data_IF_221029968088
#
_entry.id   IF_221029968088
#
_cell.length_a   1.000
_cell.length_b   1.000
_cell.length_c   1.000
_cell.angle_alpha   90.00
_cell.angle_beta   90.00
_cell.angle_gamma   90.00
#
_symmetry.space_group_name_H-M   'P 1'
#
loop_
_entity.id
_entity.type
_entity.pdbx_description
1 polymer ?
#
# COMPACT_ATOMS: atom_id res chain seq x y z
N UNK A 1 -4.55 31.93 5.40
CA UNK A 1 -5.56 30.81 4.68
C UNK A 1 -6.89 31.18 4.45
N UNK A 2 -7.64 31.34 6.35
CA UNK A 2 -8.51 30.80 6.59
C UNK A 2 -9.95 31.90 5.89
N UNK A 3 -9.90 32.92 5.44
CA UNK A 3 -11.12 33.85 4.66
C UNK A 3 -11.26 33.59 3.47
N UNK A 4 -10.44 33.39 2.57
CA UNK A 4 -10.79 32.87 1.11
C UNK A 4 -11.17 31.22 0.75
N UNK A 5 -10.90 30.76 1.81
CA UNK A 5 -11.30 29.68 1.76
C UNK A 5 -13.08 29.55 2.33
N UNK A 6 -13.23 30.10 3.07
CA UNK A 6 -14.66 30.24 3.67
C UNK A 6 -15.61 30.87 2.37
N UNK A 7 -15.05 31.53 1.79
CA UNK A 7 -15.34 32.63 0.66
C UNK A 7 -16.05 31.26 -0.66
N UNK A 8 -14.45 30.43 -1.27
CA UNK A 8 -14.61 29.55 -1.75
C UNK A 8 -16.10 28.74 -1.69
N UNK A 9 -15.82 28.12 -0.39
CA UNK A 9 -16.94 27.27 -0.01
C UNK A 9 -18.75 27.58 -0.16
N UNK A 10 -18.66 28.87 -0.34
CA UNK A 10 -20.26 29.40 -1.23
C UNK A 10 -20.25 28.73 -2.28
N UNK A 11 -19.38 28.30 -3.30
CA UNK A 11 -19.79 27.40 -4.58
C UNK A 11 -19.28 26.00 -4.51
N UNK A 12 -20.49 25.24 -5.34
CA UNK A 12 -20.35 23.89 -5.14
C UNK A 12 -18.68 23.56 -6.08
N UNK A 13 -17.60 23.75 -5.30
CA UNK A 13 -16.50 23.51 -6.19
C UNK A 13 -15.88 22.64 -5.18
N UNK A 14 -14.71 21.83 -6.14
CA UNK A 14 -13.76 20.69 -5.23
C UNK A 14 -12.60 21.72 -5.01
N UNK A 15 -11.88 21.73 -4.28
CA UNK A 15 -10.58 21.90 -3.72
C UNK A 15 -9.56 21.38 -3.98
N UNK A 16 -8.65 21.55 -4.26
CA UNK A 16 -7.41 20.91 -4.39
C UNK A 16 -6.15 21.84 -3.86
N UNK A 17 -5.51 21.21 -2.96
CA UNK A 17 -4.36 21.66 -2.17
C UNK A 17 -3.09 20.75 -3.09
N UNK A 18 -1.96 22.09 -3.85
CA UNK A 18 -0.92 21.83 -4.04
C UNK A 18 0.43 21.93 -3.33
N UNK A 19 1.40 21.11 -3.83
CA UNK A 19 2.38 21.13 -2.27
C UNK A 19 2.65 20.78 -1.44
N UNK A 20 1.58 19.33 -0.88
CA UNK A 20 1.57 19.02 -0.01
C UNK A 20 2.48 18.19 0.68
N UNK A 21 3.65 18.74 1.50
CA UNK A 21 4.93 18.30 1.56
C UNK A 21 5.12 17.54 2.85
N UNK A 22 4.14 17.78 3.66
CA UNK A 22 3.91 17.38 5.79
C UNK A 22 2.67 16.82 5.72
N UNK A 23 2.72 16.18 6.66
CA UNK A 23 1.80 15.59 7.05
C UNK A 23 0.69 16.80 8.06
N UNK A 24 1.38 17.59 8.48
CA UNK A 24 0.65 18.62 9.24
C UNK A 24 -0.07 19.65 8.16
N UNK A 25 0.66 19.70 7.01
CA UNK A 25 -0.29 20.42 5.68
C UNK A 25 -1.25 19.83 5.74
N UNK A 26 -0.99 18.37 5.10
CA UNK A 26 -2.11 17.99 4.85
C UNK A 26 -3.20 18.04 5.98
N UNK A 27 -3.15 17.47 7.34
CA UNK A 27 -4.22 18.01 8.03
C UNK A 27 -4.78 19.12 8.04
N UNK A 28 -3.88 20.04 7.96
CA UNK A 28 -4.31 21.14 8.11
C UNK A 28 -5.31 21.47 7.17
N UNK A 29 -4.83 21.45 5.68
CA UNK A 29 -5.88 21.59 4.47
C UNK A 29 -6.72 20.89 4.69
N UNK A 30 -6.89 19.48 5.04
CA UNK A 30 -8.36 18.96 4.98
C UNK A 30 -9.26 18.95 6.38
N UNK A 31 -8.87 19.95 7.42
CA UNK A 31 -9.36 20.06 8.20
C UNK A 31 -10.46 21.85 7.44
N UNK A 32 -9.25 21.91 6.48
CA UNK A 32 -9.93 23.30 5.61
C UNK A 32 -10.87 23.29 4.86
N UNK A 33 -11.40 21.64 4.53
CA UNK A 33 -12.33 21.11 3.52
C UNK A 33 -11.58 21.30 2.28
N UNK A 34 -10.61 21.19 2.07
CA UNK A 34 -9.80 20.49 0.55
C UNK A 34 -10.53 19.27 -0.02
N UNK A 35 -10.40 18.85 -0.44
CA UNK A 35 -11.03 17.49 -1.09
C UNK A 35 -9.88 16.97 -1.99
N UNK A 36 -9.13 17.36 -2.57
CA UNK A 36 -7.97 16.97 -3.67
C UNK A 36 -6.63 17.45 -2.99
N UNK A 37 -5.49 16.43 -2.93
CA UNK A 37 -4.21 16.70 -2.42
C UNK A 37 -3.27 16.59 -3.66
N UNK A 38 -2.52 16.82 -3.94
CA UNK A 38 -0.96 16.80 -4.38
C UNK A 38 0.11 17.36 -3.95
N UNK A 39 0.94 16.34 -3.70
CA UNK A 39 2.71 16.63 -3.40
C UNK A 39 3.31 15.72 -2.83
N UNK A 40 4.77 16.47 -2.56
CA UNK A 40 5.69 15.10 -2.35
C UNK A 40 5.25 14.26 -0.97
N UNK A 41 4.67 14.71 0.67
CA UNK A 41 4.09 13.92 1.00
C UNK A 41 3.90 13.14 1.13
N UNK A 42 3.25 12.65 -0.07
CA UNK A 42 3.14 10.88 -0.05
C UNK A 42 3.94 9.68 -0.96
N UNK A 43 5.25 10.79 -0.83
CA UNK A 43 6.42 9.90 -1.77
C UNK A 43 7.63 10.26 -1.10
N UNK A 44 7.72 10.94 0.51
CA UNK A 44 8.97 11.35 0.89
C UNK A 44 9.00 10.57 1.88
N UNK A 45 10.12 9.86 2.52
CA UNK A 45 10.64 8.91 3.48
C UNK A 45 10.70 10.61 4.70
N UNK A 46 9.56 9.60 6.16
CA UNK A 46 9.52 10.65 6.90
C UNK A 46 11.19 10.63 7.66
N UNK A 47 11.60 12.34 7.93
CA UNK A 47 12.22 12.40 8.67
C UNK A 47 12.26 11.95 10.01
N UNK A 48 12.93 11.12 10.59
CA UNK A 48 12.76 10.16 11.65
C UNK A 48 12.62 10.61 12.97
N UNK A 49 11.45 11.33 13.58
CA UNK A 49 11.10 10.71 14.95
C UNK A 49 10.65 9.71 15.09
N UNK A 50 11.02 9.02 16.18
CA UNK A 50 10.87 7.70 16.70
C UNK A 50 9.55 7.33 17.34
N UNK A 51 8.25 7.23 16.71
CA UNK A 51 7.20 6.91 17.11
C UNK A 51 7.01 5.35 16.89
N UNK A 52 6.50 4.70 18.06
CA UNK A 52 6.05 3.57 18.44
C UNK A 52 5.11 3.19 17.34
N UNK A 53 5.11 1.87 16.56
CA UNK A 53 4.15 1.18 15.93
C UNK A 53 2.95 1.00 17.22
N UNK A 54 1.91 1.14 16.64
CA UNK A 54 0.85 0.95 18.06
C UNK A 54 0.81 -0.31 18.00
N UNK A 55 0.08 -1.10 18.91
CA UNK A 55 -0.23 -2.22 19.37
C UNK A 55 -0.96 -3.05 18.20
N UNK A 56 -1.76 -2.27 17.06
CA UNK A 56 -2.95 -2.70 15.67
C UNK A 56 -1.59 -2.86 14.61
N UNK A 57 -0.76 -1.64 14.51
CA UNK A 57 0.18 -2.15 13.40
C UNK A 57 1.01 -3.34 13.85
N UNK A 58 1.72 -3.50 15.29
CA UNK A 58 2.40 -4.07 15.61
C UNK A 58 1.90 -5.89 15.31
N UNK A 59 0.39 -6.23 15.35
CA UNK A 59 -0.12 -7.07 15.20
C UNK A 59 -0.37 -7.36 14.09
N UNK A 60 -0.46 -6.38 13.07
CA UNK A 60 -1.02 -6.62 11.53
C UNK A 60 0.79 -7.02 10.83
N UNK A 61 2.01 -6.59 11.22
CA UNK A 61 3.33 -6.98 10.89
C UNK A 61 3.31 -8.30 11.44
N UNK A 62 2.87 -8.50 12.31
CA UNK A 62 3.37 -9.80 13.15
C UNK A 62 2.45 -11.08 12.42
N UNK A 63 1.16 -10.47 11.53
CA UNK A 63 0.20 -11.87 11.02
C UNK A 63 1.20 -11.26 9.36
N UNK A 64 1.66 -10.41 9.00
CA UNK A 64 2.36 -10.76 7.55
C UNK A 64 3.55 -11.13 7.80
N UNK A 65 4.18 -11.28 8.69
CA UNK A 65 5.47 -11.94 8.60
C UNK A 65 5.61 -13.33 8.92
N UNK A 66 4.13 -14.26 9.60
CA UNK A 66 3.64 -15.94 9.63
C UNK A 66 2.99 -15.69 8.39
N UNK A 67 2.27 -15.38 7.44
CA UNK A 67 2.00 -15.49 6.14
C UNK A 67 3.29 -15.67 5.00
N UNK A 68 4.28 -15.02 5.40
CA UNK A 68 5.64 -14.98 4.53
C UNK A 68 6.14 -16.05 5.04
N UNK A 69 6.15 -16.63 6.18
CA UNK A 69 6.88 -18.12 6.69
C UNK A 69 6.10 -19.05 6.56
N UNK A 70 4.56 -19.12 5.86
CA UNK A 70 3.84 -20.21 6.10
C UNK A 70 3.54 -20.86 6.99
N UNK A 71 3.41 -19.79 8.29
CA UNK A 71 3.22 -20.70 9.66
C UNK A 71 1.43 -21.20 9.12
N UNK A 72 1.78 -22.52 10.23
CA UNK A 72 0.51 -22.98 10.73
C UNK A 72 -0.43 -21.99 10.70
N UNK A 73 -2.16 -22.44 10.28
CA UNK A 73 -3.14 -21.58 10.76
C UNK A 73 -3.59 -21.65 12.02
N UNK A 74 -3.06 -22.43 12.84
CA UNK A 74 -3.51 -21.92 14.52
C UNK A 74 -2.41 -21.02 15.22
N UNK A 75 -0.95 -20.58 14.36
CA UNK A 75 -0.41 -19.58 15.07
C UNK A 75 -0.95 -18.36 14.79
N UNK A 76 -1.31 -18.55 13.23
CA UNK A 76 -2.00 -16.69 12.45
C UNK A 76 -3.14 -16.73 13.53
N UNK A 77 -4.48 -17.86 13.63
CA UNK A 77 -4.98 -17.66 14.31
C UNK A 77 -4.93 -17.53 15.99
N UNK A 78 -3.56 -17.87 16.02
CA UNK A 78 -3.58 -17.07 17.80
C UNK A 78 -3.19 -15.62 17.75
N UNK A 79 -2.48 -15.30 16.76
CA UNK A 79 -1.89 -13.85 16.29
C UNK A 79 -3.35 -12.78 16.68
N UNK A 80 -4.00 -13.54 15.82
CA UNK A 80 -5.48 -12.37 15.75
C UNK A 80 -6.35 -12.35 17.23
N UNK A 81 -5.85 -13.17 17.69
CA UNK A 81 -6.73 -13.39 19.43
C UNK A 81 -6.77 -12.20 19.85
N UNK A 82 -5.74 -11.53 20.15
CA UNK A 82 -5.33 -10.13 20.62
C UNK A 82 -5.89 -8.74 20.24
N UNK A 83 -6.45 -8.93 18.83
CA UNK A 83 -7.12 -7.96 18.37
C UNK A 83 -8.34 -8.06 17.84
N UNK A 84 -9.51 -7.41 18.36
CA UNK A 84 -10.84 -8.01 18.55
C UNK A 84 -11.50 -7.21 16.90
N UNK A 85 -10.93 -5.81 17.12
CA UNK A 85 -11.33 -5.15 15.83
C UNK A 85 -10.73 -5.57 14.29
N UNK A 86 -9.20 -6.52 14.61
CA UNK A 86 -8.84 -6.95 13.01
C UNK A 86 -9.86 -8.18 13.21
N UNK A 87 -9.96 -9.47 14.03
CA UNK A 87 -10.69 -10.12 13.77
C UNK A 87 -12.39 -9.31 13.32
N UNK A 88 -12.93 -8.42 13.69
CA UNK A 88 -13.87 -8.15 13.01
C UNK A 88 -14.22 -7.47 11.66
N UNK A 89 -13.03 -6.71 11.43
CA UNK A 89 -12.65 -6.27 9.73
C UNK A 89 -12.46 -7.22 8.73
N UNK A 90 -11.66 -8.20 9.35
CA UNK A 90 -11.68 -9.70 8.71
C UNK A 90 -12.73 -10.09 8.44
N UNK A 91 -14.13 -10.12 9.09
CA UNK A 91 -14.79 -10.87 9.03
C UNK A 91 -16.40 -9.80 8.29
N UNK A 92 -16.03 -8.77 8.51
CA UNK A 92 -17.14 -7.76 7.86
C UNK A 92 -16.15 -8.04 6.03
N UNK A 93 -15.16 -8.29 5.64
CA UNK A 93 -14.73 -8.16 4.64
C UNK A 93 -14.77 -9.31 3.76
N UNK A 94 -14.86 -10.55 4.62
CA UNK A 94 -15.28 -12.02 3.72
C UNK A 94 -16.64 -11.94 3.72
N UNK A 95 -17.33 -11.74 4.76
CA UNK A 95 -19.21 -11.58 4.42
C UNK A 95 -19.39 -10.54 3.52
N UNK A 96 -18.44 -9.75 2.85
CA UNK A 96 -19.08 -8.53 2.03
C UNK A 96 -19.98 -8.80 0.94
N UNK A 97 -20.79 -8.69 0.21
CA UNK A 97 -21.49 -8.77 -0.97
C UNK A 97 -20.46 -9.54 -1.45
N UNK A 98 -19.58 -8.99 -2.40
CA UNK A 98 -18.75 -9.06 -3.38
C UNK A 98 -18.16 -10.77 -3.50
N UNK A 99 -18.14 -11.39 -2.24
CA UNK A 99 -17.67 -13.16 -1.79
C UNK A 99 -18.90 -14.02 -2.42
N UNK A 100 -19.98 -13.38 -2.47
CA UNK A 100 -21.00 -14.36 -2.64
C UNK A 100 -21.73 -15.32 -2.18
N UNK A 101 -21.29 -15.35 -0.83
CA UNK A 101 -21.44 -16.59 0.22
C UNK A 101 -22.95 -16.57 0.29
N UNK A 102 -23.41 -18.39 0.64
CA UNK A 102 -24.47 -18.76 1.04
C UNK A 102 -24.77 -18.87 2.49
N UNK A 103 -23.18 -18.88 3.04
CA UNK A 103 -23.32 -19.21 4.90
C UNK A 103 -22.41 -17.76 5.00
N UNK A 104 -22.66 -17.26 6.21
CA UNK A 104 -21.61 -16.37 7.14
C UNK A 104 -20.28 -17.10 7.50
N UNK A 105 -19.52 -16.69 7.42
CA UNK A 105 -18.26 -16.96 7.96
C UNK A 105 -17.86 -16.63 9.41
N UNK A 106 -17.99 -16.91 10.27
CA UNK A 106 -17.68 -16.32 12.11
C UNK A 106 -16.56 -16.84 12.53
N UNK A 107 -15.53 -17.42 12.07
CA UNK A 107 -14.36 -17.47 12.64
C UNK A 107 -13.12 -17.49 11.32
N UNK A 108 -11.92 -16.70 12.30
CA UNK A 108 -10.46 -16.30 11.53
C UNK A 108 -10.38 -17.42 11.19
N UNK A 109 -10.90 -18.93 11.41
CA UNK A 109 -10.19 -20.00 10.61
C UNK A 109 -10.75 -20.15 9.43
N UNK A 110 -12.19 -20.12 9.55
CA UNK A 110 -12.65 -20.14 8.29
C UNK A 110 -12.39 -19.08 7.19
N UNK A 111 -12.24 -17.79 7.71
CA UNK A 111 -11.88 -17.03 6.86
C UNK A 111 -10.50 -16.95 5.94
N UNK A 112 -9.25 -17.36 6.37
CA UNK A 112 -8.39 -17.88 6.09
C UNK A 112 -8.40 -19.11 4.86
N UNK A 113 -9.10 -19.79 5.80
CA UNK A 113 -9.58 -21.26 4.55
C UNK A 113 -9.83 -20.89 2.89
N UNK A 114 -11.06 -19.62 3.03
CA UNK A 114 -11.74 -19.24 2.19
C UNK A 114 -10.93 -18.02 1.48
N UNK A 115 -10.68 -17.28 1.78
CA UNK A 115 -9.55 -15.98 0.89
C UNK A 115 -8.39 -17.10 0.60
N UNK A 116 -7.82 -17.87 1.54
CA UNK A 116 -6.24 -18.49 1.18
C UNK A 116 -5.28 -17.14 1.59
N UNK A 117 -4.19 -17.95 1.62
CA UNK A 117 -2.88 -16.93 2.23
C UNK A 117 -2.67 -16.02 1.13
N UNK A 118 -3.09 -15.88 0.45
CA UNK A 118 -2.75 -15.21 -0.52
C UNK A 118 -3.10 -13.08 -0.40
N UNK A 119 -4.61 -14.00 -0.49
CA UNK A 119 -5.18 -12.42 -0.22
C UNK A 119 -5.17 -12.59 0.95
N UNK A 120 -5.14 -13.43 2.41
CA UNK A 120 -5.25 -12.79 3.51
C UNK A 120 -3.85 -11.80 3.67
N UNK A 121 -2.55 -12.19 2.87
CA UNK A 121 -1.59 -11.53 3.30
C UNK A 121 -2.03 -9.90 2.24
N UNK A 122 -2.46 -10.12 0.70
CA UNK A 122 -2.66 -8.35 1.14
C UNK A 122 -3.77 -7.58 1.41
N UNK A 123 -4.73 -8.87 2.37
CA UNK A 123 -6.14 -7.34 3.22
C UNK A 123 -4.95 -7.13 4.21
N UNK A 124 -4.30 -7.79 4.84
CA UNK A 124 -3.24 -7.65 6.12
C UNK A 124 -2.31 -6.18 5.31
N UNK A 125 -1.80 -6.42 4.49
CA UNK A 125 -0.85 -5.37 3.74
C UNK A 125 -1.67 -4.11 3.74
N UNK A 126 -3.17 -3.86 3.11
CA UNK A 126 -3.80 -2.94 2.90
C UNK A 126 -4.19 -2.36 4.42
N UNK A 127 -4.78 -3.22 5.27
CA UNK A 127 -4.78 -3.36 6.43
C UNK A 127 -3.93 -2.09 7.17
N UNK A 128 -2.27 -2.44 7.49
CA UNK A 128 -1.43 -1.99 7.82
C UNK A 128 -1.84 -0.44 7.82
N UNK A 129 -1.76 0.40 6.46
CA UNK A 129 -2.26 1.47 6.18
C UNK A 129 -3.83 2.23 7.02
N UNK A 130 -4.87 1.26 7.33
CA UNK A 130 -5.91 1.57 7.78
C UNK A 130 -5.83 1.75 9.65
N UNK A 131 -5.14 1.23 9.50
CA UNK A 131 -5.25 1.15 11.09
C UNK A 131 -4.65 1.93 11.78
N UNK A 132 -3.63 3.06 10.99
CA UNK A 132 -3.14 4.18 11.52
C UNK A 132 -3.66 5.41 11.10
N UNK A 133 -4.70 6.01 12.36
CA UNK A 133 -5.60 7.44 12.25
C UNK A 133 -7.25 7.39 12.22
N UNK A 134 -7.21 8.13 12.71
CA UNK A 134 -8.65 8.23 13.19
C UNK A 134 -9.95 8.02 11.88
N UNK A 135 -9.35 8.24 10.45
CA UNK A 135 -9.90 8.08 9.14
C UNK A 135 -10.19 7.02 8.67
N UNK A 136 -9.62 5.54 9.27
CA UNK A 136 -10.07 4.55 8.27
C UNK A 136 -9.55 4.58 6.75
N UNK A 137 -10.75 4.34 6.01
CA UNK A 137 -10.26 3.99 4.51
C UNK A 137 -9.67 5.59 3.61
N UNK A 138 -10.02 6.57 4.79
CA UNK A 138 -9.62 7.68 3.88
C UNK A 138 -8.05 8.50 4.57
N UNK A 139 -7.09 7.57 4.23
CA UNK A 139 -5.85 7.54 4.55
C UNK A 139 -5.43 8.07 3.36
N UNK A 140 -4.90 8.66 2.52
CA UNK A 140 -4.16 8.83 1.25
C UNK A 140 -3.26 8.51 1.42
N UNK A 141 -2.29 7.84 2.17
CA UNK A 141 -1.00 7.03 1.67
C UNK A 141 -1.66 5.71 1.43
N UNK A 142 -2.82 5.23 2.03
CA UNK A 142 -3.44 3.91 1.54
C UNK A 142 -3.43 4.01 -0.01
N UNK A 143 -4.25 4.64 -0.23
CA UNK A 143 -4.73 5.67 -1.63
C UNK A 143 -3.25 4.86 -2.70
N UNK A 144 -2.09 6.01 -2.12
CA UNK A 144 -0.53 5.97 -2.79
C UNK A 144 -0.24 4.37 -3.15
N UNK A 145 -0.32 3.77 -1.88
CA UNK A 145 0.56 2.30 -1.63
C UNK A 145 -0.59 1.33 -2.61
N UNK A 146 -1.38 1.50 -2.57
CA UNK A 146 -2.61 0.51 -3.13
C UNK A 146 -2.49 0.37 -4.49
N UNK A 147 -2.34 1.85 -5.01
CA UNK A 147 -2.15 2.29 -6.58
C UNK A 147 -0.78 1.84 -6.88
N UNK A 148 0.39 1.85 -5.75
CA UNK A 148 1.80 1.90 -6.56
C UNK A 148 1.89 0.22 -6.57
N UNK A 149 1.30 0.08 -5.40
CA UNK A 149 1.45 -1.94 -5.40
C UNK A 149 0.91 -2.49 -6.55
N UNK A 150 -0.46 -2.23 -6.87
CA UNK A 150 -1.13 -2.42 -8.42
C UNK A 150 -0.17 -2.02 -9.03
N UNK A 151 0.36 -1.31 -9.33
CA UNK A 151 1.38 -0.71 -10.72
C UNK A 151 2.46 -1.93 -10.95
N UNK A 152 3.20 -1.71 -9.16
CA UNK A 152 4.48 -2.74 -9.40
C UNK A 152 3.91 -4.62 -9.96
N UNK A 153 2.86 -4.82 -9.31
CA UNK A 153 2.09 -6.15 -9.90
C UNK A 153 1.96 -6.15 -11.48
N UNK A 154 1.45 -4.94 -11.75
CA UNK A 154 1.00 -4.86 -13.57
C UNK A 154 2.28 -4.94 -14.20
N UNK A 155 3.31 -4.09 -13.57
CA UNK A 155 4.28 -3.72 -14.73
C UNK A 155 4.95 -5.28 -14.37
N UNK A 156 5.45 -6.23 -13.11
CA UNK A 156 6.17 -7.64 -12.86
C UNK A 156 5.51 -8.60 -13.96
N UNK A 157 4.23 -8.80 -14.02
CA UNK A 157 3.52 -9.49 -14.91
C UNK A 157 4.00 -9.39 -16.63
N UNK A 158 4.42 -8.19 -16.69
CA UNK A 158 4.48 -7.81 -18.58
C UNK A 158 6.00 -8.14 -18.32
N UNK A 159 6.87 -7.68 -17.55
CA UNK A 159 8.45 -7.50 -17.34
C UNK A 159 8.72 -9.31 -18.21
N UNK A 160 9.57 -8.94 -18.42
CA UNK A 160 9.88 -10.13 -19.77
C UNK A 160 10.55 -11.25 -19.24
N UNK A 161 10.81 -10.78 -17.82
CA UNK A 161 11.75 -11.95 -17.10
C UNK A 161 10.67 -12.54 -15.64
N UNK A 162 10.66 -11.39 -15.12
CA UNK A 162 9.52 -11.37 -13.83
C UNK A 162 7.92 -12.36 -13.92
N UNK A 163 7.49 -11.51 -15.46
CA UNK A 163 5.97 -12.44 -16.39
C UNK A 163 6.30 -13.74 -16.37
N UNK A 164 7.40 -14.48 -16.07
CA UNK A 164 7.51 -16.32 -15.69
C UNK A 164 7.35 -16.17 -14.66
N UNK A 165 7.73 -15.62 -13.72
CA UNK A 165 7.42 -16.15 -12.25
C UNK A 165 6.25 -15.90 -11.72
N UNK A 166 5.58 -16.77 -11.46
CA UNK A 166 3.67 -16.30 -10.43
C UNK A 166 4.19 -15.93 -9.57
N UNK A 167 4.95 -16.05 -8.52
CA UNK A 167 5.25 -15.42 -7.28
C UNK A 167 5.98 -13.97 -7.46
N UNK A 168 6.34 -13.60 -8.67
CA UNK A 168 7.24 -12.44 -8.98
C UNK A 168 6.49 -11.32 -8.75
N UNK A 169 4.62 -11.41 -9.24
CA UNK A 169 3.87 -10.25 -9.35
C UNK A 169 3.45 -10.03 -7.87
N UNK A 170 3.33 -11.09 -6.88
CA UNK A 170 2.95 -10.65 -5.65
C UNK A 170 4.10 -10.06 -4.71
N UNK A 171 5.23 -10.28 -4.74
CA UNK A 171 6.56 -9.66 -4.41
C UNK A 171 6.93 -8.53 -4.85
N UNK A 172 6.22 -8.01 -5.96
CA UNK A 172 6.09 -6.47 -6.58
C UNK A 172 5.12 -6.36 -5.97
N UNK A 173 3.82 -6.66 -5.95
CA UNK A 173 2.81 -6.23 -5.16
C UNK A 173 3.01 -5.83 -3.75
N UNK A 174 3.61 -6.71 -2.99
CA UNK A 174 4.41 -6.22 -1.55
C UNK A 174 5.23 -5.44 -0.98
N UNK A 175 6.56 -5.08 -2.59
CA UNK A 175 7.28 -4.56 -2.27
C UNK A 175 6.69 -2.80 -2.52
N UNK A 176 5.49 -2.84 -3.48
CA UNK A 176 5.11 -1.59 -3.75
C UNK A 176 4.46 -1.13 -2.16
N UNK A 177 3.69 -1.78 -1.75
CA UNK A 177 3.03 -1.40 -0.52
C UNK A 177 4.06 -0.65 0.33
N UNK A 178 4.94 -1.69 0.93
CA UNK A 178 5.95 -1.88 1.94
C UNK A 178 6.21 -0.79 1.90
N UNK A 179 7.07 -0.11 0.75
CA UNK A 179 7.85 0.86 0.15
C UNK A 179 7.40 2.23 0.75
N UNK A 180 6.30 2.48 1.31
CA UNK A 180 5.52 3.71 1.98
C UNK A 180 5.42 3.06 3.12
N UNK A 181 5.56 2.25 4.04
CA UNK A 181 6.08 2.10 5.37
C UNK A 181 5.86 3.09 6.25
N UNK A 182 7.10 3.12 5.95
CA UNK A 182 8.32 4.27 6.65
C UNK A 182 7.77 5.78 6.87
N UNK A 183 6.91 6.12 5.83
CA UNK A 183 6.50 6.78 6.19
C UNK A 183 5.27 7.22 7.10
N UNK A 184 4.83 6.26 6.86
CA UNK A 184 3.48 5.79 8.06
C UNK A 184 3.47 5.61 9.10
N UNK A 185 4.62 4.89 9.32
CA UNK A 185 4.99 4.70 10.46
C UNK A 185 6.22 5.26 11.45
N UNK A 186 6.69 5.97 10.58
CA UNK A 186 7.92 7.11 11.08
C UNK A 186 8.59 6.13 11.83
N UNK A 187 8.88 5.23 11.11
CA UNK A 187 10.01 4.00 11.47
C UNK A 187 11.46 3.77 10.20
N UNK A 188 12.24 3.58 10.33
CA UNK A 188 13.17 2.91 9.27
C UNK A 188 12.88 1.95 8.25
N UNK A 189 13.37 2.20 7.01
CA UNK A 189 13.02 0.89 6.37
C UNK A 189 13.91 -0.64 6.94
N UNK A 190 15.01 -0.37 7.53
CA UNK A 190 15.74 -1.33 7.67
C UNK A 190 14.97 -1.84 8.94
N UNK A 191 14.74 -0.92 9.94
CA UNK A 191 13.54 -2.12 11.32
C UNK A 191 12.51 -2.77 10.43
N UNK A 192 11.81 -1.79 9.27
CA UNK A 192 10.50 -3.11 9.01
C UNK A 192 11.20 -4.25 8.21
N UNK A 193 11.90 -4.33 7.29
CA UNK A 193 12.50 -4.96 6.41
C UNK A 193 12.79 -6.45 7.41
N UNK A 194 13.86 -6.01 8.51
CA UNK A 194 14.12 -7.09 9.66
C UNK A 194 12.93 -7.61 10.65
N UNK A 195 11.98 -6.45 10.89
CA UNK A 195 10.94 -7.09 11.39
C UNK A 195 10.05 -7.86 10.84
N UNK A 196 10.09 -7.79 9.16
CA UNK A 196 9.15 -8.75 8.68
C UNK A 196 9.72 -9.56 8.20
N UNK A 197 11.42 -10.22 8.20
CA UNK A 197 11.89 -10.93 7.66
C UNK A 197 11.89 -11.51 5.99
N UNK A 198 11.64 -10.06 5.42
CA UNK A 198 11.75 -10.28 3.78
C UNK A 198 12.55 -11.19 3.18
N UNK A 199 12.50 -11.79 1.93
CA UNK A 199 13.38 -12.40 1.34
C UNK A 199 14.54 -10.96 0.59
N UNK A 200 15.37 -11.98 0.22
CA UNK A 200 16.77 -11.10 -0.12
C UNK A 200 15.86 -9.93 -0.62
N UNK A 201 15.91 -10.62 -2.09
CA UNK A 201 15.22 -9.75 -3.13
C UNK A 201 14.69 -8.37 -2.80
N UNK A 202 13.28 -8.92 -1.73
CA UNK A 202 12.42 -7.66 -1.31
C UNK A 202 13.20 -6.31 -0.25
N UNK A 203 13.96 -7.06 -0.08
CA UNK A 203 14.82 -6.47 1.06
C UNK A 203 15.82 -5.79 0.13
N UNK A 204 16.54 -5.95 -0.62
CA UNK A 204 17.31 -5.15 -1.62
C UNK A 204 16.43 -4.33 -2.50
N UNK A 205 15.20 -4.45 -2.53
CA UNK A 205 14.70 -3.66 -3.64
C UNK A 205 14.30 -2.41 -2.69
N UNK A 206 13.68 -2.79 -1.59
CA UNK A 206 13.03 -2.19 -0.79
C UNK A 206 14.30 -0.65 -0.14
N UNK A 207 15.49 -0.95 0.17
CA UNK A 207 16.38 -0.53 0.90
C UNK A 207 17.48 -0.19 -0.25
N UNK A 208 17.82 -0.67 -1.20
CA UNK A 208 18.82 -0.23 -2.33
C UNK A 208 18.35 -0.26 -3.53
N UNK A 209 17.15 -0.30 -3.90
CA UNK A 209 16.48 -0.01 -5.29
C UNK A 209 17.31 -1.26 -5.96
N UNK A 210 17.78 -2.14 -6.08
CA UNK A 210 18.72 -3.21 -6.48
C UNK A 210 17.60 -4.09 -6.85
N UNK A 211 18.24 -4.78 -7.98
CA UNK A 211 17.48 -6.33 -9.22
C UNK A 211 15.95 -5.98 -9.36
N UNK A 212 15.65 -6.61 -9.81
CA UNK A 212 14.29 -6.51 -11.31
C UNK A 212 13.08 -5.84 -10.35
N UNK A 213 12.89 -6.05 -9.23
CA UNK A 213 11.77 -5.84 -8.68
C UNK A 213 12.28 -4.40 -8.22
N UNK A 214 13.29 -4.07 -7.62
CA UNK A 214 14.28 -2.62 -7.41
C UNK A 214 14.23 -2.03 -8.40
N UNK A 215 14.23 -2.09 -9.96
CA UNK A 215 14.48 -1.62 -10.61
C UNK A 215 12.89 -1.10 -11.00
N UNK A 216 12.04 -1.77 -11.05
CA UNK A 216 10.21 -1.42 -11.54
C UNK A 216 9.92 -0.83 -10.34
N UNK A 217 10.55 -0.77 -8.88
CA UNK A 217 9.66 0.35 -7.60
C UNK A 217 10.78 1.87 -7.69
N UNK A 218 11.80 1.81 -8.71
CA UNK A 218 12.41 3.12 -8.77
C UNK A 218 11.53 3.61 -10.20
N UNK A 219 11.34 3.00 -11.28
CA UNK A 219 10.54 3.32 -12.39
C UNK A 219 8.78 3.99 -11.77
N UNK A 220 8.47 3.49 -10.92
CA UNK A 220 7.08 3.74 -10.41
C UNK A 220 7.32 5.27 -9.48
N UNK A 221 8.47 5.19 -8.39
CA UNK A 221 8.87 6.57 -8.10
C UNK A 221 8.96 7.36 -9.02
N UNK A 222 10.14 7.10 -9.86
CA UNK A 222 10.19 8.11 -11.09
C UNK A 222 8.89 9.05 -11.79
N UNK A 223 8.23 8.00 -12.03
CA UNK A 223 6.56 8.43 -12.45
C UNK A 223 5.62 9.00 -11.65
N UNK A 224 5.88 8.58 -10.24
CA UNK A 224 5.02 9.04 -9.19
C UNK A 224 5.26 10.58 -9.26
N UNK A 225 7.13 11.38 -9.35
CA UNK A 225 8.06 12.51 -9.02
C UNK A 225 7.44 13.44 -10.63
N UNK A 226 7.21 12.64 -11.21
CA UNK A 226 7.08 13.13 -12.58
C UNK A 226 8.53 13.39 -13.78
N UNK A 227 9.65 12.85 -12.83
CA UNK A 227 10.77 13.02 -13.41
C UNK A 227 10.67 11.75 -15.25
N UNK A 228 9.95 12.73 -16.11
CA UNK A 228 9.74 11.89 -17.00
C UNK A 228 11.23 10.91 -18.19
N UNK A 229 12.35 12.44 -17.93
CA UNK A 229 13.69 11.95 -18.76
C UNK A 229 14.24 10.60 -18.11
N UNK A 230 14.43 10.41 -16.82
CA UNK A 230 14.81 9.33 -15.82
C UNK A 230 13.73 8.11 -16.03
N UNK A 231 12.24 8.17 -15.80
CA UNK A 231 11.79 7.17 -16.44
C UNK A 231 11.59 6.37 -17.79
N UNK A 232 11.60 7.23 -18.58
CA UNK A 232 11.69 6.73 -20.09
C UNK A 232 13.32 5.71 -20.07
N UNK A 233 14.29 6.31 -19.61
CA UNK A 233 16.03 5.84 -19.83
C UNK A 233 15.56 4.40 -18.49
N UNK A 234 14.76 4.70 -17.73
CA UNK A 234 14.38 3.42 -17.23
C UNK A 234 13.10 2.25 -17.50
N UNK A 235 12.50 2.64 -18.03
CA UNK A 235 11.62 1.54 -18.73
C UNK A 235 12.31 1.44 -20.22
N UNK A 236 13.92 1.47 -20.96
CA UNK A 236 14.65 0.99 -21.68
C UNK A 236 15.24 -0.02 -21.01
N UNK A 237 15.73 0.35 -19.75
CA UNK A 237 16.50 -0.75 -19.07
C UNK A 237 16.34 -1.79 -18.89
N UNK A 238 14.82 -1.86 -18.51
CA UNK A 238 13.72 -2.92 -18.17
C UNK A 238 13.25 -3.68 -19.55
N UNK A 239 13.84 -3.23 -20.46
CA UNK A 239 13.27 -4.33 -21.78
C UNK A 239 11.53 -4.12 -21.99
N UNK A 240 10.87 -3.00 -21.48
CA UNK A 240 9.36 -2.53 -21.38
C UNK A 240 9.13 -1.66 -23.02
N UNK A 241 8.01 -2.21 -23.20
CA UNK A 241 7.39 -0.51 -23.93
C UNK A 241 6.50 0.64 -23.21
N UNK A 242 6.69 1.60 -24.25
CA UNK A 242 6.13 2.44 -22.91
C UNK A 242 4.24 1.92 -22.88
N UNK A 243 3.86 1.68 -23.85
CA UNK A 243 2.45 0.85 -24.17
C UNK A 243 2.24 -0.08 -23.15
N UNK A 244 3.08 -1.09 -22.31
CA UNK A 244 2.87 -1.57 -21.31
C UNK A 244 2.93 -1.19 -19.91
N UNK A 245 3.94 -0.07 -19.89
CA UNK A 245 4.25 0.61 -18.62
C UNK A 245 2.72 1.84 -18.47
N UNK A 246 2.07 1.66 -19.45
CA UNK A 246 1.04 2.77 -19.40
C UNK A 246 -0.36 2.15 -19.10
N UNK A 247 -0.66 0.80 -20.36
CA UNK A 247 -1.33 -0.30 -19.80
C UNK A 247 -1.50 -0.50 -18.21
N UNK A 248 -0.18 -0.73 -17.52
CA UNK A 248 -0.04 -1.41 -16.11
C UNK A 248 -0.57 -0.01 -15.00
N UNK A 249 -0.54 1.47 -15.73
CA UNK A 249 -0.19 2.16 -14.75
C UNK A 249 -2.19 2.30 -14.91
N UNK A 250 -2.66 2.48 -16.18
CA UNK A 250 -4.61 2.77 -15.85
C UNK A 250 -5.16 1.72 -15.16
N UNK A 251 -4.52 0.19 -15.86
CA UNK A 251 -5.04 -1.14 -14.27
C UNK A 251 -5.28 -0.94 -12.90
N UNK A 252 -4.00 -0.03 -12.95
CA UNK A 252 -3.78 0.48 -11.36
C UNK A 252 -4.83 1.25 -10.53
N UNK A 253 -4.57 2.42 -11.27
CA UNK A 253 -5.60 3.46 -11.15
C UNK A 253 -7.32 2.97 -11.39
N UNK A 254 -7.91 1.96 -12.38
CA UNK A 254 -9.14 1.70 -12.53
C UNK A 254 -9.59 0.67 -11.46
N UNK A 255 -8.21 -0.34 -11.10
CA UNK A 255 -8.82 -1.37 -9.72
C UNK A 255 -8.92 -0.21 -8.52
N UNK A 256 -8.25 1.01 -8.24
CA UNK A 256 -8.36 1.95 -7.48
C UNK A 256 -9.80 2.18 -7.03
N UNK A 257 -10.18 2.77 -8.22
CA UNK A 257 -11.79 3.04 -8.54
C UNK A 257 -12.73 2.28 -8.34
N UNK A 258 -12.39 0.93 -8.61
CA UNK A 258 -13.60 -0.21 -8.20
C UNK A 258 -13.42 -0.50 -7.11
N UNK A 259 -12.69 -0.05 -5.86
CA UNK A 259 -12.40 -0.38 -4.33
C UNK A 259 -13.57 0.56 -3.41
N UNK A 260 -13.60 1.98 -4.44
CA UNK A 260 -13.50 2.98 -3.72
C UNK A 260 -15.28 3.07 -3.82
#
# INVERSE_FOLDING_TARGET
MGPAIKQLRRYPLRLLAEKVETREQFEQCHELGFHLFQGFFFARPATIKHRRIDEGGATLLKLLGLLMEDADIQEIEAAFRGSPGLIYNLLMLVNSVGFGLRQRIGTVRQAIVMLGRQQMRRWIQLALFGAHGARGLDNPLLDAAAVRATFMEQLARQHPTLGKACEAADEAFMVGILSLLDSLYEVTMEDLVTSLRLSENAASALLRREGPIGELLTLVEQMERLEVDEALGQVLSLQMTREQVLEAQLKAFAWRLAIA
#
